data_IF_903855580116
#
_entry.id   IF_903855580116
#
_cell.length_a   1.000
_cell.length_b   1.000
_cell.length_c   1.000
_cell.angle_alpha   90.00
_cell.angle_beta   90.00
_cell.angle_gamma   90.00
#
_symmetry.space_group_name_H-M   'P 1'
#
loop_
_entity.id
_entity.type
_entity.pdbx_description
1 polymer ?
#
# COMPACT_ATOMS: atom_id res chain seq x y z
N UNK A 1 -7.25 -32.19 32.90
CA UNK A 1 -6.83 -30.70 32.66
C UNK A 1 -5.77 -29.94 31.45
N UNK A 2 -4.38 -30.52 31.49
CA UNK A 2 -3.44 -30.35 30.96
C UNK A 2 -3.60 -30.49 29.02
N UNK A 3 -4.16 -31.41 29.06
CA UNK A 3 -4.68 -31.58 27.51
C UNK A 3 -6.21 -30.76 26.95
N UNK A 4 -6.72 -30.51 27.80
CA UNK A 4 -7.69 -29.19 27.27
C UNK A 4 -6.88 -28.02 26.91
N UNK A 5 -6.37 -27.24 27.94
CA UNK A 5 -5.35 -26.70 27.89
C UNK A 5 -4.47 -26.34 26.30
N UNK A 6 -4.07 -27.72 25.56
CA UNK A 6 -3.06 -27.69 24.91
C UNK A 6 -4.07 -27.22 23.39
N UNK A 7 -5.27 -27.67 23.07
CA UNK A 7 -6.19 -28.11 22.20
C UNK A 7 -6.59 -26.38 21.87
N UNK A 8 -7.09 -25.78 23.02
CA UNK A 8 -7.64 -24.59 23.25
C UNK A 8 -6.01 -23.42 22.83
N UNK A 9 -5.09 -23.79 23.07
CA UNK A 9 -3.68 -22.46 22.47
C UNK A 9 -3.75 -23.14 20.94
N UNK A 10 -3.73 -24.46 20.75
CA UNK A 10 -3.55 -24.77 19.06
C UNK A 10 -4.88 -23.84 18.39
N UNK A 11 -5.69 -23.86 18.60
CA UNK A 11 -6.94 -23.60 17.94
C UNK A 11 -6.67 -22.01 17.77
N UNK A 12 -6.27 -21.18 18.90
CA UNK A 12 -6.13 -19.43 18.91
C UNK A 12 -5.14 -19.29 18.49
N UNK A 13 -3.88 -20.24 18.17
CA UNK A 13 -3.00 -19.63 17.29
C UNK A 13 -3.30 -19.74 15.81
N UNK A 14 -4.18 -20.74 15.65
CA UNK A 14 -4.39 -21.30 14.87
C UNK A 14 -5.09 -20.00 13.49
N UNK A 15 -6.14 -19.31 14.80
CA UNK A 15 -6.70 -18.79 14.29
C UNK A 15 -6.17 -17.01 13.97
N UNK A 16 -5.01 -17.23 15.00
CA UNK A 16 -4.43 -15.57 14.73
C UNK A 16 -3.71 -15.97 12.92
N UNK A 17 -2.94 -17.19 12.82
CA UNK A 17 -2.32 -17.65 11.92
C UNK A 17 -3.02 -17.44 10.55
N UNK A 18 -4.76 -17.47 10.25
CA UNK A 18 -5.36 -17.02 9.10
C UNK A 18 -6.06 -15.89 8.95
N UNK A 19 -6.23 -15.02 9.89
CA UNK A 19 -6.15 -13.74 9.43
C UNK A 19 -4.98 -12.52 9.24
N UNK A 20 -3.60 -13.52 9.32
CA UNK A 20 -2.66 -13.02 8.66
C UNK A 20 -2.02 -13.24 7.35
N UNK A 21 -3.10 -14.31 7.12
CA UNK A 21 -2.68 -14.72 5.58
C UNK A 21 -3.54 -14.37 4.72
N UNK A 22 -4.76 -14.20 5.35
CA UNK A 22 -6.08 -13.07 4.65
C UNK A 22 -5.55 -11.81 4.43
N UNK A 23 -4.93 -11.08 5.49
CA UNK A 23 -4.80 -9.93 5.82
C UNK A 23 -3.17 -9.56 4.18
N UNK A 24 -3.09 -10.68 3.99
CA UNK A 24 -1.62 -10.69 3.17
C UNK A 24 -1.94 -11.05 2.05
N UNK A 25 -3.02 -11.73 1.40
CA UNK A 25 -3.48 -11.86 0.59
C UNK A 25 -4.25 -10.67 0.05
N UNK A 26 -5.20 -10.38 0.83
CA UNK A 26 -5.88 -9.24 0.03
C UNK A 26 -4.74 -7.65 0.21
N UNK A 27 -3.63 -7.33 0.60
CA UNK A 27 -3.13 -6.42 -0.03
C UNK A 27 -2.06 -6.79 -1.07
N UNK A 28 -1.64 -8.09 -1.47
CA UNK A 28 -0.92 -8.65 -2.65
C UNK A 28 -1.79 -8.37 -3.65
N UNK A 29 -3.01 -8.89 -3.77
CA UNK A 29 -3.94 -8.53 -4.93
C UNK A 29 -4.72 -7.38 -4.76
N UNK A 30 -4.12 -6.30 -4.06
CA UNK A 30 -4.86 -4.71 -4.30
C UNK A 30 -3.41 -4.30 -5.00
N UNK A 31 -2.18 -4.73 -4.42
CA UNK A 31 -1.10 -4.25 -5.36
C UNK A 31 -0.83 -5.21 -6.77
N UNK A 32 -1.16 -6.19 -6.73
CA UNK A 32 -1.15 -6.71 -8.19
C UNK A 32 -2.43 -6.17 -9.10
N UNK A 33 -3.67 -5.88 -8.74
CA UNK A 33 -4.56 -5.33 -9.81
C UNK A 33 -4.37 -3.46 -9.89
N UNK A 34 -3.65 -2.89 -8.89
CA UNK A 34 -3.23 -1.16 -9.47
C UNK A 34 -2.21 -1.56 -9.90
N UNK A 35 -1.08 -2.21 -9.44
CA UNK A 35 0.00 -2.15 -10.33
C UNK A 35 0.08 -2.38 -12.08
N UNK A 36 -0.92 -3.23 -12.85
CA UNK A 36 -1.89 -3.56 -13.86
C UNK A 36 -2.57 -2.56 -14.27
N UNK A 37 -3.17 -2.01 -13.49
CA UNK A 37 -3.92 -0.61 -14.14
C UNK A 37 -2.91 0.69 -14.44
N UNK A 38 -1.66 0.80 -13.46
CA UNK A 38 -0.60 1.53 -13.46
C UNK A 38 -0.19 1.12 -15.23
N UNK A 39 0.53 0.38 -14.95
CA UNK A 39 0.94 -0.34 -16.83
C UNK A 39 -0.10 -0.20 -17.83
N UNK A 40 -1.17 -0.62 -18.03
CA UNK A 40 -2.09 -0.08 -18.68
C UNK A 40 -2.36 1.14 -18.93
N UNK A 41 -1.90 2.37 -17.71
CA UNK A 41 -2.13 4.13 -18.13
C UNK A 41 -0.62 4.19 -18.94
N UNK A 42 0.49 3.52 -18.68
CA UNK A 42 1.43 3.78 -19.38
C UNK A 42 1.72 2.99 -20.91
N UNK A 43 0.98 2.36 -21.44
CA UNK A 43 0.58 1.95 -22.11
C UNK A 43 -0.19 2.92 -23.38
N UNK A 44 -1.06 4.07 -22.95
CA UNK A 44 -1.43 4.89 -23.77
C UNK A 44 -0.10 6.14 -23.83
N UNK A 45 0.66 6.49 -23.18
CA UNK A 45 1.90 7.39 -23.40
C UNK A 45 2.27 6.98 -25.17
N UNK A 46 1.61 7.57 -26.19
CA UNK A 46 2.15 7.27 -27.13
C UNK A 46 2.95 8.09 -27.62
N UNK A 47 3.46 9.00 -27.54
CA UNK A 47 3.63 10.62 -28.05
C UNK A 47 4.73 11.55 -26.98
N UNK A 48 5.44 10.61 -25.88
CA UNK A 48 6.66 11.44 -25.07
C UNK A 48 7.67 11.33 -25.55
N UNK A 49 8.41 12.40 -25.27
CA UNK A 49 10.04 12.02 -25.52
C UNK A 49 10.61 10.93 -24.31
N UNK A 50 11.31 10.70 -25.28
CA UNK A 50 12.43 9.30 -23.87
C UNK A 50 12.68 9.83 -23.04
N UNK A 51 13.42 11.38 -22.46
CA UNK A 51 13.95 11.59 -21.64
C UNK A 51 12.55 11.71 -20.48
N UNK A 52 11.30 12.51 -20.77
CA UNK A 52 10.33 12.61 -20.10
C UNK A 52 9.75 11.56 -19.64
N UNK A 53 9.32 10.20 -20.35
CA UNK A 53 8.81 8.89 -20.26
C UNK A 53 9.73 8.39 -19.06
N UNK A 54 11.39 8.48 -19.28
CA UNK A 54 11.85 8.07 -18.40
C UNK A 54 11.79 8.63 -17.08
N UNK A 55 11.74 9.60 -16.76
CA UNK A 55 11.15 10.53 -15.79
C UNK A 55 10.18 10.46 -14.84
N UNK A 56 9.20 10.24 -15.42
CA UNK A 56 7.82 9.55 -15.16
C UNK A 56 8.09 8.42 -14.87
N UNK A 57 8.59 7.43 -15.63
CA UNK A 57 8.55 6.00 -14.98
C UNK A 57 9.31 5.63 -13.72
N UNK A 58 10.78 6.39 -13.28
CA UNK A 58 11.31 6.18 -12.04
C UNK A 58 10.24 6.68 -11.07
N UNK A 59 9.75 7.92 -11.51
CA UNK A 59 9.08 8.90 -10.45
C UNK A 59 7.97 7.90 -10.06
N UNK A 60 7.35 7.35 -10.86
CA UNK A 60 6.31 6.47 -10.46
C UNK A 60 6.59 5.04 -10.09
N UNK A 61 7.73 4.68 -10.51
CA UNK A 61 8.42 3.41 -9.33
C UNK A 61 8.51 3.35 -7.95
N UNK A 62 9.12 4.90 -8.00
CA UNK A 62 9.37 5.03 -6.29
C UNK A 62 8.29 5.43 -5.58
N UNK A 63 7.37 5.99 -6.02
CA UNK A 63 6.40 6.11 -5.45
C UNK A 63 5.11 5.32 -5.37
N UNK A 64 5.29 4.10 -6.16
CA UNK A 64 4.62 2.53 -6.07
C UNK A 64 5.17 1.98 -5.08
N UNK A 65 6.84 2.14 -5.03
CA UNK A 65 7.78 1.43 -4.26
C UNK A 65 7.36 1.87 -2.47
N UNK A 66 6.78 3.50 -2.57
CA UNK A 66 6.62 3.90 -0.55
C UNK A 66 5.50 3.25 -0.72
N UNK A 67 4.43 3.19 -1.45
CA UNK A 67 3.22 2.79 -1.21
C UNK A 67 3.00 1.27 -0.84
N UNK A 68 4.03 0.04 -1.28
CA UNK A 68 4.27 -1.28 -1.37
C UNK A 68 4.79 -0.95 0.45
N UNK A 69 5.72 0.07 0.81
CA UNK A 69 6.68 0.33 1.45
C UNK A 69 5.52 0.45 2.40
N UNK A 70 4.68 1.10 3.30
CA UNK A 70 3.35 1.46 3.62
C UNK A 70 3.00 0.43 4.43
N UNK A 71 2.64 -0.63 3.58
CA UNK A 71 1.90 -2.03 3.98
C UNK A 71 2.96 -3.15 4.35
N UNK A 72 4.31 -2.67 4.19
CA UNK A 72 4.70 -4.01 4.79
C UNK A 72 6.19 -3.32 6.07
N UNK A 73 5.66 -1.90 6.10
CA UNK A 73 6.84 -1.21 7.44
C UNK A 73 6.52 -1.47 8.78
N UNK A 74 6.84 -1.86 9.79
CA UNK A 74 6.92 -2.01 11.42
C UNK A 74 6.41 -0.63 11.97
N UNK A 75 7.01 0.24 11.05
CA UNK A 75 7.01 1.82 11.44
C UNK A 75 5.73 2.25 10.24
N UNK A 76 4.36 2.24 10.96
CA UNK A 76 3.02 2.50 9.89
C UNK A 76 3.27 4.05 9.67
N UNK A 77 3.55 4.75 11.30
CA UNK A 77 3.52 6.73 10.64
C UNK A 77 4.44 7.22 10.02
N UNK A 78 5.97 6.14 10.10
CA UNK A 78 6.64 6.86 8.79
C UNK A 78 6.72 6.37 7.80
N UNK A 79 6.32 5.46 7.23
CA UNK A 79 5.98 4.84 6.10
C UNK A 79 4.84 5.87 5.54
N UNK A 80 3.49 5.99 6.19
CA UNK A 80 2.92 6.78 5.90
C UNK A 80 2.77 8.09 5.58
N UNK A 81 4.06 8.76 6.17
CA UNK A 81 4.64 10.34 5.96
C UNK A 81 5.52 9.90 5.03
N UNK A 82 5.95 9.22 5.05
CA UNK A 82 7.16 9.31 3.49
C UNK A 82 6.42 8.90 2.41
N UNK A 83 5.58 8.12 2.42
CA UNK A 83 4.66 8.14 1.26
C UNK A 83 3.53 9.09 1.38
N UNK A 84 2.97 10.50 1.62
CA UNK A 84 2.92 11.14 1.83
C UNK A 84 3.62 12.49 1.64
N UNK A 85 4.87 12.37 1.50
CA UNK A 85 5.90 13.08 0.89
C UNK A 85 6.37 13.03 -0.40
N UNK A 86 6.26 11.83 -0.82
CA UNK A 86 6.33 11.38 -2.01
C UNK A 86 5.23 11.50 -3.20
N UNK A 87 4.07 11.56 -2.69
CA UNK A 87 2.61 12.15 -3.24
C UNK A 87 2.79 13.57 -3.69
N UNK A 88 3.47 14.40 -2.28
CA UNK A 88 3.53 15.61 -3.00
C UNK A 88 4.48 16.17 -3.78
N UNK A 89 5.71 15.35 -3.82
CA UNK A 89 6.67 15.45 -4.46
C UNK A 89 5.99 15.42 -6.14
N UNK A 90 5.87 14.15 -6.68
CA UNK A 90 5.19 14.13 -7.48
C UNK A 90 4.27 15.19 -7.81
N UNK A 91 3.30 15.94 -7.05
CA UNK A 91 2.02 16.24 -7.01
C UNK A 91 2.51 17.78 -7.61
N UNK A 92 3.52 17.75 -7.29
CA UNK A 92 4.62 19.69 -7.43
C UNK A 92 5.30 19.78 -8.72
N UNK A 93 6.22 17.99 -8.56
CA UNK A 93 7.06 18.11 -10.30
C UNK A 93 5.64 17.52 -11.84
N UNK A 94 4.79 17.10 -11.33
CA UNK A 94 4.23 16.62 -12.41
C UNK A 94 3.10 17.37 -13.08
N UNK A 95 2.08 18.33 -11.67
CA UNK A 95 1.34 18.61 -12.07
C UNK A 95 1.28 20.32 -12.01
N UNK A 96 2.23 20.93 -11.09
CA UNK A 96 2.41 22.20 -10.19
C UNK A 96 3.38 22.71 -12.04
N UNK A 97 4.69 21.99 -11.33
CA UNK A 97 5.44 22.37 -12.91
C UNK A 97 5.40 21.92 -14.13
N UNK A 98 4.76 21.09 -14.32
CA UNK A 98 4.35 20.70 -15.67
C UNK A 98 5.90 20.32 -16.18
N UNK A 99 6.69 19.06 -15.45
CA UNK A 99 7.83 19.32 -15.86
C UNK A 99 8.08 17.91 -16.70
N UNK A 100 6.68 17.35 -17.22
CA UNK A 100 6.88 16.27 -18.28
C UNK A 100 5.36 16.78 -19.23
N UNK A 101 5.32 16.81 -20.02
CA UNK A 101 4.35 17.23 -21.42
C UNK A 101 2.73 16.99 -21.62
N UNK A 102 3.22 15.15 -21.21
CA UNK A 102 1.96 14.70 -21.59
C UNK A 102 1.76 13.45 -20.60
N UNK A 103 1.13 13.67 -19.49
CA UNK A 103 0.99 12.63 -17.92
C UNK A 103 -0.35 12.45 -18.94
N UNK A 104 -0.88 10.87 -18.70
CA UNK A 104 -2.39 9.98 -18.88
C UNK A 104 -3.02 10.58 -17.04
N UNK A 105 -3.66 11.30 -18.03
CA UNK A 105 -5.05 11.66 -16.89
C UNK A 105 -5.28 10.98 -15.51
N UNK A 106 -5.37 9.85 -16.05
CA UNK A 106 -5.79 8.58 -14.92
C UNK A 106 -4.35 8.14 -14.08
N UNK A 107 -3.27 8.44 -14.35
CA UNK A 107 -2.58 8.16 -13.58
C UNK A 107 -1.99 8.49 -11.91
N UNK A 108 -2.50 9.58 -12.19
CA UNK A 108 -2.23 10.31 -10.84
C UNK A 108 -3.65 9.63 -9.83
N UNK A 109 -4.79 9.83 -10.35
CA UNK A 109 -6.05 9.60 -9.60
C UNK A 109 -5.81 8.20 -9.31
N UNK A 110 -5.41 7.31 -10.01
CA UNK A 110 -5.31 5.80 -9.93
C UNK A 110 -3.96 5.57 -8.47
N UNK A 111 -2.69 6.51 -8.67
CA UNK A 111 -2.11 6.06 -7.68
C UNK A 111 -2.91 6.74 -6.02
N UNK A 112 -3.44 7.66 -6.54
CA UNK A 112 -3.94 8.66 -5.17
C UNK A 112 -5.34 7.33 -4.29
N UNK A 113 -5.87 6.47 -5.01
CA UNK A 113 -7.00 5.77 -4.92
C UNK A 113 -5.94 4.39 -4.02
N UNK A 114 -4.97 4.22 -4.87
CA UNK A 114 -3.99 3.07 -4.38
C UNK A 114 -3.64 3.26 -3.08
N UNK A 115 -2.58 4.52 -3.19
CA UNK A 115 -1.97 5.23 -1.59
C UNK A 115 -2.93 4.90 -0.42
N UNK A 116 -4.36 5.65 -1.12
CA UNK A 116 -5.30 5.60 0.00
C UNK A 116 -5.96 4.01 0.44
N UNK A 117 -6.35 3.77 -0.47
CA UNK A 117 -6.64 2.08 -0.05
C UNK A 117 -5.58 1.45 1.04
N UNK A 118 -4.36 1.57 0.71
CA UNK A 118 -3.19 1.20 1.40
C UNK A 118 -3.21 1.41 3.02
N UNK A 119 -3.13 2.96 3.54
CA UNK A 119 -3.67 3.40 4.22
C UNK A 119 -4.51 3.08 4.90
N UNK A 120 -5.95 2.70 4.69
CA UNK A 120 -6.75 2.47 4.91
C UNK A 120 -7.01 1.30 5.63
N UNK A 121 -6.24 0.13 4.91
CA UNK A 121 -5.70 -1.17 4.60
C UNK A 121 -5.03 -1.17 6.55
N UNK A 122 -3.72 -0.51 6.25
CA UNK A 122 -2.71 -0.52 7.00
C UNK A 122 -3.33 0.29 8.73
N UNK A 123 -3.57 0.86 8.23
CA UNK A 123 -4.90 1.58 9.70
C UNK A 123 -5.82 0.82 9.97
N UNK A 124 -6.81 0.13 9.93
CA UNK A 124 -7.76 -0.89 9.57
C UNK A 124 -7.30 -1.42 11.35
N UNK A 125 -8.21 -1.13 12.74
CA UNK A 125 -7.64 -2.13 13.51
C UNK A 125 -7.72 -3.48 13.56
N UNK A 126 -6.47 -3.83 14.28
CA UNK A 126 -5.95 -5.49 14.16
C UNK A 126 -6.64 -5.98 14.99
N UNK A 127 -6.92 -6.66 15.07
CA UNK A 127 -7.54 -7.83 16.43
C UNK A 127 -6.61 -7.92 17.27
N UNK A 128 -5.18 -8.12 16.94
CA UNK A 128 -4.34 -8.05 17.57
C UNK A 128 -3.37 -7.14 18.43
N UNK A 129 -4.42 -5.63 18.41
CA UNK A 129 -4.37 -4.67 19.64
C UNK A 129 -5.18 -4.97 20.73
N UNK A 130 -6.28 -6.10 21.11
CA UNK A 130 -6.96 -5.99 22.18
C UNK A 130 -6.37 -6.95 22.84
N UNK A 131 -5.57 -6.78 23.84
CA UNK A 131 -4.78 -6.85 25.13
C UNK A 131 -6.50 -7.54 25.35
N UNK A 132 -5.49 -9.19 26.07
CA UNK A 132 -6.66 -9.47 26.91
C UNK A 132 -7.26 -8.41 28.42
N UNK A 133 -8.28 -7.43 28.30
CA UNK A 133 -7.91 -7.34 29.31
C UNK A 133 -9.24 -8.78 30.47
N UNK A 134 -7.70 -8.94 31.19
CA UNK A 134 -7.95 -9.74 32.59
C UNK A 134 -9.28 -9.54 33.26
N UNK A 135 -10.76 -10.19 32.98
CA UNK A 135 -11.26 -10.16 33.67
C UNK A 135 -11.08 -10.87 35.53
N UNK A 136 -10.57 -9.71 35.95
CA UNK A 136 -10.04 -10.49 37.35
C UNK A 136 -8.84 -8.97 37.70
N UNK A 137 -10.03 -8.16 37.92
CA UNK A 137 -9.98 -6.72 38.38
C UNK A 137 -11.58 -6.88 39.11
#
# INVERSE_FOLDING_TARGET
MRKQAKAVYGWLNQQHIMQREEYRAAVDSLNLFFGAIVGVAFARIESMATADYTLLLVMTAVLIAAILTVANSRRRLYSAFGMLLMFAAYHYLFIYEEAVGAIPETLFPTLCVWGALMLLYEFSPRERDRAPTDPAD
#
